data_IF_626402073237
#
_entry.id   IF_626402073237
#
_cell.length_a   1.000
_cell.length_b   1.000
_cell.length_c   1.000
_cell.angle_alpha   90.00
_cell.angle_beta   90.00
_cell.angle_gamma   90.00
#
_symmetry.space_group_name_H-M   'P 1'
#
loop_
_entity.id
_entity.type
_entity.pdbx_description
1 polymer ?
#
# COMPACT_ATOMS: atom_id res chain seq x y z
N UNK A 1 29.25 -32.71 -58.56
CA UNK A 1 29.20 -33.78 -58.21
C UNK A 1 27.69 -34.13 -57.45
N UNK A 2 26.96 -34.82 -58.67
CA UNK A 2 25.62 -35.43 -58.36
C UNK A 2 26.15 -36.66 -57.44
N UNK A 3 24.94 -37.60 -56.81
CA UNK A 3 24.27 -38.50 -56.67
C UNK A 3 22.93 -38.26 -55.98
N UNK A 4 22.12 -38.27 -57.36
CA UNK A 4 20.38 -38.66 -56.78
C UNK A 4 20.41 -40.48 -56.10
N UNK A 5 19.84 -40.53 -55.17
CA UNK A 5 18.88 -42.10 -55.11
C UNK A 5 17.53 -41.76 -54.97
N UNK A 6 16.97 -42.26 -56.13
CA UNK A 6 15.66 -42.32 -56.26
C UNK A 6 15.39 -43.55 -55.32
N UNK A 7 14.57 -44.51 -55.54
CA UNK A 7 12.60 -44.88 -56.04
C UNK A 7 11.36 -44.93 -54.99
N UNK A 8 10.30 -44.38 -54.55
CA UNK A 8 9.35 -45.71 -55.03
C UNK A 8 8.41 -44.56 -54.92
N UNK A 9 7.49 -44.88 -55.90
CA UNK A 9 6.07 -44.42 -56.36
C UNK A 9 4.82 -45.24 -55.25
N UNK A 10 3.73 -44.23 -54.96
CA UNK A 10 2.68 -43.86 -55.18
C UNK A 10 1.59 -45.41 -54.14
N UNK A 11 0.18 -45.02 -54.30
CA UNK A 11 -0.94 -44.17 -54.52
C UNK A 11 -1.68 -43.92 -52.70
N UNK A 12 -2.60 -43.08 -52.53
CA UNK A 12 -3.63 -43.69 -51.68
C UNK A 12 -3.51 -43.65 -50.30
N UNK A 13 -4.21 -42.68 -49.57
CA UNK A 13 -5.49 -42.68 -48.77
C UNK A 13 -5.74 -41.19 -48.52
N UNK A 14 -7.18 -41.38 -48.61
CA UNK A 14 -7.82 -40.03 -48.85
C UNK A 14 -8.19 -40.06 -46.87
N UNK A 15 -8.04 -38.72 -46.23
CA UNK A 15 -8.51 -38.51 -45.03
C UNK A 15 -8.63 -37.14 -45.42
N UNK A 16 -9.65 -36.30 -45.28
CA UNK A 16 -10.02 -35.09 -45.21
C UNK A 16 -10.40 -34.94 -43.57
N UNK A 17 -9.37 -34.33 -43.09
CA UNK A 17 -9.65 -33.86 -41.55
C UNK A 17 -10.03 -32.58 -41.66
N UNK A 18 -10.84 -31.97 -41.57
CA UNK A 18 -11.05 -30.53 -40.83
C UNK A 18 -9.93 -29.37 -40.01
N UNK A 19 -9.48 -28.24 -40.71
CA UNK A 19 -8.97 -28.20 -39.52
C UNK A 19 -9.89 -27.18 -38.68
N UNK A 20 -10.51 -27.83 -37.45
CA UNK A 20 -10.85 -27.36 -36.28
C UNK A 20 -10.02 -26.19 -35.66
N UNK A 21 -10.50 -25.01 -36.12
CA UNK A 21 -10.20 -23.75 -35.61
C UNK A 21 -10.92 -23.91 -34.12
N UNK A 22 -9.52 -24.34 -32.75
CA UNK A 22 -10.45 -24.30 -31.59
C UNK A 22 -10.23 -22.90 -30.96
N UNK A 23 -11.71 -22.47 -31.24
CA UNK A 23 -11.43 -20.98 -30.39
C UNK A 23 -11.52 -21.38 -28.59
N UNK A 24 -10.42 -20.78 -28.27
CA UNK A 24 -9.89 -20.93 -26.83
C UNK A 24 -10.91 -19.46 -26.59
N UNK A 25 -12.21 -20.30 -25.57
CA UNK A 25 -12.77 -19.69 -24.40
C UNK A 25 -12.13 -18.89 -23.15
N UNK A 26 -11.64 -17.92 -23.67
CA UNK A 26 -10.58 -17.28 -22.88
C UNK A 26 -11.82 -16.67 -21.21
N UNK A 27 -12.74 -17.50 -21.02
CA UNK A 27 -13.69 -17.09 -19.85
C UNK A 27 -13.45 -18.12 -18.54
N UNK A 28 -12.92 -19.57 -19.04
CA UNK A 28 -12.85 -20.19 -18.07
C UNK A 28 -11.53 -20.18 -16.80
N UNK A 29 -10.65 -19.98 -17.60
CA UNK A 29 -9.32 -19.61 -16.52
C UNK A 29 -9.70 -18.26 -15.60
N UNK A 30 -10.61 -17.08 -16.12
CA UNK A 30 -10.98 -16.08 -15.42
C UNK A 30 -12.16 -16.34 -14.35
N UNK A 31 -13.00 -17.30 -14.50
CA UNK A 31 -13.97 -17.51 -13.52
C UNK A 31 -13.64 -18.39 -12.54
N UNK A 32 -12.32 -19.72 -12.68
CA UNK A 32 -11.93 -20.29 -11.60
C UNK A 32 -10.90 -19.11 -10.85
N UNK A 33 -10.30 -18.08 -10.93
CA UNK A 33 -9.80 -17.14 -9.88
C UNK A 33 -10.73 -16.37 -9.40
N UNK A 34 -11.97 -16.03 -9.69
CA UNK A 34 -12.99 -15.22 -9.16
C UNK A 34 -13.65 -16.15 -8.28
N UNK A 35 -13.82 -17.58 -8.66
CA UNK A 35 -14.45 -18.66 -7.24
C UNK A 35 -13.63 -18.73 -6.20
N UNK A 36 -12.51 -18.43 -6.58
CA UNK A 36 -11.65 -18.98 -5.37
C UNK A 36 -11.55 -17.67 -4.50
N UNK A 37 -12.60 -17.60 -3.41
CA UNK A 37 -12.78 -16.95 -2.57
C UNK A 37 -11.98 -17.57 -1.47
N UNK A 38 -10.81 -17.62 -1.27
CA UNK A 38 -9.98 -18.10 0.38
C UNK A 38 -10.25 -16.51 0.82
N UNK A 39 -10.67 -16.99 2.04
CA UNK A 39 -11.13 -15.91 3.40
C UNK A 39 -9.41 -14.52 2.65
N UNK A 40 -9.71 -13.63 1.96
CA UNK A 40 -8.92 -12.80 1.85
C UNK A 40 -8.98 -11.76 2.75
N UNK A 41 -7.90 -11.68 3.77
CA UNK A 41 -7.92 -11.37 4.87
C UNK A 41 -7.31 -9.71 4.03
N UNK A 42 -8.35 -9.07 3.25
CA UNK A 42 -7.75 -7.63 2.60
C UNK A 42 -8.37 -6.74 3.79
N UNK A 43 -6.98 -6.66 4.22
CA UNK A 43 -6.10 -5.82 5.78
C UNK A 43 -5.98 -4.44 4.84
N UNK A 44 -6.82 -4.06 4.07
CA UNK A 44 -7.01 -2.73 3.82
C UNK A 44 -7.45 -1.97 5.33
N UNK A 45 -6.46 -1.15 6.00
CA UNK A 45 -6.76 -0.20 7.70
C UNK A 45 -7.30 0.63 6.90
N UNK A 46 -8.27 1.21 7.59
CA UNK A 46 -8.96 2.49 7.03
C UNK A 46 -7.83 3.54 6.88
N UNK A 47 -7.77 5.14 6.34
CA UNK A 47 -6.88 6.11 6.58
C UNK A 47 -6.91 6.85 7.86
N UNK A 48 -7.91 6.60 8.94
CA UNK A 48 -8.04 6.97 10.24
C UNK A 48 -7.22 5.94 10.81
N UNK A 49 -6.65 4.62 10.75
CA UNK A 49 -6.23 3.99 11.55
C UNK A 49 -4.77 3.92 11.24
N UNK A 50 -4.06 4.52 10.52
CA UNK A 50 -2.92 4.92 9.80
C UNK A 50 -1.97 5.75 11.35
N UNK A 51 -1.40 4.38 11.89
CA UNK A 51 -0.03 4.94 12.85
C UNK A 51 0.81 5.48 12.75
N UNK A 52 1.92 6.47 12.90
CA UNK A 52 2.65 7.24 12.96
C UNK A 52 3.85 6.68 13.57
N UNK A 53 4.98 5.91 12.46
CA UNK A 53 5.79 4.77 12.52
C UNK A 53 7.08 5.72 13.95
N UNK A 54 7.05 6.65 13.74
CA UNK A 54 7.93 8.04 14.42
C UNK A 54 7.34 7.63 16.12
N UNK A 55 5.73 7.87 16.64
CA UNK A 55 5.58 8.11 18.09
C UNK A 55 4.66 7.02 18.19
N UNK A 56 4.48 6.14 17.24
CA UNK A 56 3.27 4.96 17.49
C UNK A 56 2.21 5.40 17.74
N UNK A 57 1.38 6.68 17.67
CA UNK A 57 -0.05 6.82 17.73
C UNK A 57 -0.51 7.14 16.67
N UNK A 58 -1.79 7.14 16.81
CA UNK A 58 -3.01 7.49 15.46
C UNK A 58 -2.54 8.76 14.80
N UNK A 59 -2.59 8.83 13.70
CA UNK A 59 -2.11 10.08 12.79
C UNK A 59 -3.51 10.92 12.73
N UNK A 60 -3.78 12.04 13.75
CA UNK A 60 -4.99 13.08 12.97
C UNK A 60 -4.41 13.89 12.12
N UNK A 61 -2.87 14.44 11.87
CA UNK A 61 -2.53 15.29 10.93
C UNK A 61 -1.86 14.49 9.93
N UNK A 62 -2.07 13.87 8.72
CA UNK A 62 -1.28 12.93 7.79
C UNK A 62 -0.46 14.08 6.60
N UNK A 63 0.61 13.72 6.84
CA UNK A 63 1.79 14.37 6.35
C UNK A 63 2.55 13.46 5.31
N UNK A 64 2.11 13.20 3.93
CA UNK A 64 3.04 12.37 3.10
C UNK A 64 4.30 13.43 3.07
N UNK A 65 5.45 12.41 2.37
CA UNK A 65 6.65 13.02 2.03
C UNK A 65 6.66 12.71 0.83
N UNK A 66 7.74 13.88 -0.29
CA UNK A 66 7.74 13.75 -1.99
C UNK A 66 8.10 11.93 -1.93
N UNK A 67 8.92 11.46 -1.30
CA UNK A 67 9.05 9.55 -1.35
C UNK A 67 7.86 8.74 -0.90
N UNK A 68 6.88 9.26 -0.40
CA UNK A 68 5.68 8.44 -0.67
C UNK A 68 5.17 8.02 0.92
N UNK A 69 6.23 8.16 1.80
CA UNK A 69 5.99 8.03 3.29
C UNK A 69 5.24 8.90 3.88
N UNK A 70 4.32 8.11 4.95
CA UNK A 70 3.71 9.16 5.44
C UNK A 70 3.88 9.18 7.27
N UNK A 71 3.46 9.86 7.86
CA UNK A 71 3.79 10.51 9.45
C UNK A 71 3.08 11.99 9.48
N UNK A 72 3.05 11.59 11.34
CA UNK A 72 2.05 12.94 11.80
C UNK A 72 3.08 14.46 11.42
N UNK A 73 2.48 15.21 11.06
CA UNK A 73 3.04 16.71 10.85
C UNK A 73 3.95 16.88 11.81
N UNK A 74 4.06 17.03 12.98
CA UNK A 74 5.13 17.46 13.64
C UNK A 74 6.18 16.57 14.05
N UNK A 75 5.84 14.74 13.76
CA UNK A 75 7.03 14.28 13.71
C UNK A 75 7.88 14.22 12.32
N UNK A 76 7.15 14.59 11.04
CA UNK A 76 7.62 14.41 10.32
C UNK A 76 8.60 16.03 10.04
N UNK A 77 8.19 17.11 10.74
CA UNK A 77 8.86 18.20 10.96
C UNK A 77 10.10 18.66 11.92
N UNK A 78 10.20 17.58 12.50
CA UNK A 78 10.91 17.46 14.00
C UNK A 78 12.17 16.50 13.18
N UNK A 79 12.08 15.42 12.47
CA UNK A 79 12.69 14.62 11.81
C UNK A 79 13.73 15.36 10.69
N UNK A 80 13.20 16.39 9.98
CA UNK A 80 13.77 17.22 8.80
C UNK A 80 14.39 18.00 9.63
N UNK A 81 14.86 18.77 10.96
CA UNK A 81 15.28 19.84 11.78
C UNK A 81 16.37 19.09 12.18
N UNK A 82 16.14 17.86 12.81
CA UNK A 82 17.23 16.65 13.24
C UNK A 82 17.87 16.50 11.98
N UNK A 83 18.06 16.07 11.08
CA UNK A 83 18.64 15.58 9.70
C UNK A 83 19.28 16.56 9.43
N UNK A 84 19.14 18.31 9.25
CA UNK A 84 19.70 19.49 9.14
C UNK A 84 20.90 19.54 10.44
N UNK A 85 20.30 19.69 11.56
CA UNK A 85 21.31 20.18 12.47
C UNK A 85 22.41 18.44 12.73
N UNK A 86 22.07 17.58 12.34
CA UNK A 86 23.50 16.63 12.36
C UNK A 86 24.14 16.57 11.00
N UNK A 87 23.99 17.62 10.42
CA UNK A 87 24.75 17.96 9.11
C UNK A 87 24.46 17.05 7.76
N UNK A 88 23.71 16.26 8.10
CA UNK A 88 22.93 15.14 7.38
C UNK A 88 22.41 15.67 5.48
N UNK A 89 22.28 17.11 5.49
CA UNK A 89 21.57 17.68 4.25
C UNK A 89 22.61 18.85 4.16
N UNK A 90 23.79 19.17 4.14
CA UNK A 90 24.29 19.87 3.64
C UNK A 90 23.92 21.46 4.09
N UNK A 91 23.31 21.68 5.38
CA UNK A 91 23.15 22.42 6.69
C UNK A 91 21.82 23.60 5.94
N UNK A 92 21.08 22.75 4.65
CA UNK A 92 20.06 23.75 4.13
C UNK A 92 18.49 23.63 4.78
N UNK A 93 18.08 24.92 5.61
CA UNK A 93 17.12 24.48 6.74
C UNK A 93 15.80 23.94 5.72
N UNK A 94 14.73 23.45 5.88
CA UNK A 94 13.56 22.66 5.99
C UNK A 94 14.29 21.45 5.22
N UNK A 95 15.44 21.23 5.19
CA UNK A 95 15.65 20.10 3.93
C UNK A 95 15.84 19.12 5.33
N UNK A 96 15.69 17.60 5.10
CA UNK A 96 15.91 16.66 5.90
C UNK A 96 15.56 15.09 5.23
N UNK A 97 16.26 14.21 5.97
CA UNK A 97 16.14 12.55 5.24
C UNK A 97 14.82 12.13 5.99
N UNK A 98 13.89 11.10 5.38
CA UNK A 98 12.80 10.32 5.32
C UNK A 98 13.54 9.46 6.56
N UNK A 99 12.44 9.04 7.40
CA UNK A 99 12.92 8.00 8.96
C UNK A 99 12.70 6.73 8.04
N UNK A 100 11.71 6.01 7.12
CA UNK A 100 11.75 5.46 6.67
C UNK A 100 12.82 4.59 5.50
N UNK A 101 12.92 5.77 4.09
CA UNK A 101 14.04 5.21 3.65
C UNK A 101 14.75 6.12 3.07
N UNK A 102 15.29 7.13 4.24
CA UNK A 102 16.18 8.40 4.08
C UNK A 102 16.35 9.25 2.62
N UNK A 103 15.63 9.12 1.90
CA UNK A 103 15.46 9.69 0.22
C UNK A 103 15.51 11.67 1.35
N UNK A 104 16.06 12.34 0.58
CA UNK A 104 15.76 13.57 1.14
C UNK A 104 14.75 14.34 0.71
N UNK A 105 14.23 14.47 1.81
CA UNK A 105 12.78 15.64 1.73
C UNK A 105 13.28 16.90 1.83
N UNK A 106 12.24 17.62 1.25
CA UNK A 106 12.36 19.25 1.63
C UNK A 106 10.51 19.70 2.01
N UNK A 107 10.81 20.30 3.33
CA UNK A 107 9.69 20.48 4.08
C UNK A 107 8.37 20.87 3.25
N UNK A 108 8.82 21.36 2.62
CA UNK A 108 7.82 22.85 1.48
C UNK A 108 7.20 21.26 0.63
N UNK A 109 7.89 20.25 0.15
CA UNK A 109 7.29 19.65 -0.88
C UNK A 109 6.26 18.56 -0.31
N UNK A 110 6.23 18.62 1.22
CA UNK A 110 5.49 17.91 1.85
C UNK A 110 4.09 18.02 1.43
N UNK A 111 2.90 17.12 1.67
CA UNK A 111 1.33 17.36 1.14
C UNK A 111 0.89 16.62 2.70
N UNK A 112 0.12 18.00 3.10
CA UNK A 112 -0.87 17.38 4.47
C UNK A 112 -2.19 16.89 3.42
N UNK A 113 -2.91 15.36 4.07
CA UNK A 113 -4.13 15.35 3.74
C UNK A 113 -5.20 15.53 4.23
N UNK A 114 -6.05 15.76 3.85
CA UNK A 114 -7.30 16.43 4.43
C UNK A 114 -8.09 14.92 4.09
N UNK A 115 -8.05 14.40 5.63
CA UNK A 115 -9.20 13.23 6.01
C UNK A 115 -10.60 13.57 6.01
N UNK A 116 -11.57 12.75 5.57
CA UNK A 116 -12.82 13.14 6.42
C UNK A 116 -12.92 11.89 7.15
N UNK A 117 -12.66 12.36 8.88
CA UNK A 117 -12.36 11.19 9.65
C UNK A 117 -14.27 11.08 9.97
N UNK A 118 -14.43 10.03 9.35
CA UNK A 118 -15.30 9.47 10.11
C UNK A 118 -15.21 8.96 11.70
N UNK A 119 -15.64 9.74 12.36
CA UNK A 119 -15.43 9.27 13.76
C UNK A 119 -15.96 8.05 14.13
N UNK A 120 -15.80 6.72 14.36
CA UNK A 120 -16.42 5.65 14.82
C UNK A 120 -16.46 5.83 16.27
N UNK A 121 -17.60 6.80 16.73
CA UNK A 121 -17.58 6.85 18.03
C UNK A 121 -17.61 5.68 19.18
N UNK A 122 -16.84 5.60 19.79
CA UNK A 122 -16.34 4.69 20.97
C UNK A 122 -15.64 5.03 22.63
N UNK A 123 -15.83 6.59 22.15
CA UNK A 123 -15.50 7.12 23.92
C UNK A 123 -16.41 7.88 24.63
N UNK A 124 -17.17 6.63 25.07
CA UNK A 124 -17.97 7.73 26.42
C UNK A 124 -17.19 7.57 27.44
N UNK A 125 -16.57 8.94 28.14
CA UNK A 125 -16.34 9.69 29.39
C UNK A 125 -16.54 8.80 30.34
N UNK A 126 -15.42 7.68 31.21
CA UNK A 126 -15.83 7.26 32.27
C UNK A 126 -17.38 7.97 33.03
N UNK A 127 -18.13 7.97 34.08
CA UNK A 127 -19.08 8.71 34.50
C UNK A 127 -18.04 8.94 35.76
N UNK A 128 -18.20 10.43 36.39
CA UNK A 128 -17.38 11.33 37.66
C UNK A 128 -19.07 10.87 38.38
N UNK A 129 -18.95 10.06 38.92
CA UNK A 129 -20.03 9.65 40.21
C UNK A 129 -19.36 9.36 41.31
N UNK A 130 -19.12 9.71 42.34
CA UNK A 130 -19.57 10.89 43.03
C UNK A 130 -19.02 11.39 44.36
N UNK A 131 -19.54 12.07 45.45
CA UNK A 131 -19.27 12.48 46.55
C UNK A 131 -19.34 11.47 47.25
N UNK A 132 -18.09 11.97 48.58
CA UNK A 132 -18.31 10.88 49.49
C UNK A 132 -18.56 11.91 50.91
N UNK A 133 -19.55 11.74 51.50
CA UNK A 133 -20.40 12.80 52.34
C UNK A 133 -19.55 12.97 53.72
N UNK A 134 -19.86 14.26 54.50
CA UNK A 134 -19.39 14.84 55.53
C UNK A 134 -20.02 13.77 56.64
N UNK A 135 -19.25 12.88 57.48
CA UNK A 135 -19.88 12.16 58.59
C UNK A 135 -19.06 13.22 60.29
N UNK A 136 -20.04 13.37 60.31
CA UNK A 136 -19.75 13.99 62.17
C UNK A 136 -19.78 13.15 63.22
N UNK A 137 -18.58 13.30 63.93
CA UNK A 137 -18.36 13.03 65.53
C UNK A 137 -17.93 13.97 65.98
#
# INVERSE_FOLDING_TARGET
MATVIDISEDPSDRSSDDDDIQIIELNTATSNILAQETPNQNTSKSLNQLQCPICFDDITSATVTSCGHVFCLYCIQQSISSSTARGQTGGRSGVGLCPLCRKRVNFKDTTLLRMKIAVSDSMTPPPLNGERETGTD
#
